data_IF_590079029752
#
_entry.id   IF_590079029752
#
_cell.length_a   1.000
_cell.length_b   1.000
_cell.length_c   1.000
_cell.angle_alpha   90.00
_cell.angle_beta   90.00
_cell.angle_gamma   90.00
#
_symmetry.space_group_name_H-M   'P 1'
#
loop_
_entity.id
_entity.type
_entity.pdbx_description
1 polymer ?
#
# COMPACT_ATOMS: atom_id res chain seq x y z
N UNK A 1 -2.85 -1.78 -10.09
CA UNK A 1 -2.65 -3.27 -9.00
C UNK A 1 -3.82 -3.64 -8.78
N UNK A 2 -4.47 -4.60 -8.82
CA UNK A 2 -5.52 -5.25 -7.48
C UNK A 2 -4.90 -5.49 -6.43
N UNK A 3 -4.48 -4.37 -5.31
CA UNK A 3 -4.00 -4.33 -4.60
C UNK A 3 -5.01 -5.91 -3.56
N UNK A 4 -4.55 -6.82 -3.02
CA UNK A 4 -4.73 -8.17 -2.58
C UNK A 4 -5.52 -8.22 -1.50
N UNK A 5 -5.34 -6.59 -0.44
CA UNK A 5 -5.86 -6.77 0.99
C UNK A 5 -6.16 -5.06 1.63
N UNK A 6 -6.44 -4.39 0.57
CA UNK A 6 -6.81 -3.22 1.05
C UNK A 6 -8.48 -2.92 1.57
N UNK A 7 -8.39 -4.41 2.66
CA UNK A 7 -9.60 -4.13 3.47
C UNK A 7 -9.39 -4.94 4.84
N UNK A 8 -8.46 -4.80 5.81
CA UNK A 8 -8.06 -5.04 7.11
C UNK A 8 -8.28 -4.67 8.20
N UNK A 9 -9.44 -5.19 8.59
CA UNK A 9 -9.90 -4.54 10.01
C UNK A 9 -8.42 -5.06 11.14
N UNK A 10 -8.43 -4.16 11.99
CA UNK A 10 -6.92 -3.97 12.70
C UNK A 10 -7.47 -5.19 13.45
N UNK A 11 -6.53 -6.30 13.39
CA UNK A 11 -6.21 -7.37 14.20
C UNK A 11 -4.60 -7.14 15.16
N UNK A 12 -4.22 -7.45 15.86
CA UNK A 12 -2.99 -7.30 16.68
C UNK A 12 -1.87 -8.41 16.64
N UNK A 13 -2.13 -9.48 16.10
CA UNK A 13 -1.10 -10.53 15.83
C UNK A 13 -1.48 -11.55 14.03
N UNK A 14 -0.37 -11.17 13.70
CA UNK A 14 -0.21 -11.30 11.88
C UNK A 14 -0.20 -12.87 12.59
N UNK A 15 -0.88 -13.38 12.13
CA UNK A 15 -1.46 -14.64 12.05
C UNK A 15 -0.50 -15.83 11.10
N UNK A 16 0.19 -16.61 11.50
CA UNK A 16 1.24 -17.31 10.53
C UNK A 16 0.19 -17.95 8.85
N UNK A 17 -1.27 -18.26 9.73
CA UNK A 17 -2.30 -18.12 8.45
C UNK A 17 -2.26 -17.11 7.93
N UNK A 18 -2.02 -15.47 8.06
CA UNK A 18 -2.33 -14.60 6.54
C UNK A 18 -1.11 -14.30 6.28
N UNK A 19 -0.04 -14.43 6.86
CA UNK A 19 1.33 -14.67 6.24
C UNK A 19 1.39 -15.46 4.74
N UNK A 20 1.05 -16.76 5.29
CA UNK A 20 1.36 -17.93 4.31
C UNK A 20 0.06 -17.80 3.38
N UNK A 21 -1.38 -17.40 3.60
CA UNK A 21 -2.02 -16.64 2.68
C UNK A 21 -2.11 -15.79 1.12
N UNK A 22 -1.13 -14.65 2.29
CA UNK A 22 0.02 -13.61 1.16
C UNK A 22 0.55 -14.13 0.41
N UNK A 23 1.83 -14.75 0.91
CA UNK A 23 2.87 -15.23 0.39
C UNK A 23 2.22 -16.42 -0.68
N UNK A 24 1.07 -17.02 -0.80
CA UNK A 24 0.65 -17.73 -1.77
C UNK A 24 -0.10 -17.24 -2.91
N UNK A 25 -0.62 -16.14 -2.33
CA UNK A 25 -1.89 -14.97 -3.38
C UNK A 25 -0.26 -14.15 -4.26
N UNK A 26 0.54 -13.59 -3.35
CA UNK A 26 1.76 -13.30 -4.19
C UNK A 26 2.17 -13.87 -5.34
N UNK A 27 2.80 -15.76 -4.65
CA UNK A 27 3.38 -16.31 -5.66
C UNK A 27 2.35 -16.26 -7.21
N UNK A 28 1.50 -16.63 -6.96
CA UNK A 28 0.00 -16.91 -8.26
C UNK A 28 -0.10 -15.15 -8.69
N UNK A 29 0.20 -14.52 -8.05
CA UNK A 29 0.05 -12.97 -8.61
C UNK A 29 1.76 -12.68 -9.89
N UNK A 30 2.45 -13.34 -9.49
CA UNK A 30 4.14 -13.53 -9.94
C UNK A 30 3.45 -14.00 -11.41
N UNK A 31 3.39 -15.55 -10.75
CA UNK A 31 3.36 -16.52 -12.07
C UNK A 31 2.34 -16.11 -13.00
N UNK A 32 1.16 -14.83 -12.88
CA UNK A 32 0.15 -14.95 -14.09
C UNK A 32 0.97 -13.71 -14.64
N UNK A 33 1.33 -12.89 -13.73
CA UNK A 33 2.00 -11.51 -14.47
C UNK A 33 3.80 -11.32 -15.27
N UNK A 34 4.25 -12.15 -14.62
CA UNK A 34 5.61 -12.29 -14.92
C UNK A 34 6.29 -13.51 -15.83
N UNK A 35 5.95 -14.55 -14.90
CA UNK A 35 6.70 -16.06 -15.39
C UNK A 35 5.90 -16.50 -16.70
N UNK A 36 4.76 -16.43 -16.92
CA UNK A 36 4.13 -16.62 -18.08
C UNK A 36 4.29 -15.59 -19.64
N UNK A 37 5.10 -14.68 -19.36
CA UNK A 37 5.33 -13.64 -19.94
C UNK A 37 6.87 -13.71 -20.66
N UNK A 38 7.34 -14.62 -20.63
CA UNK A 38 9.15 -14.80 -21.19
C UNK A 38 9.76 -13.62 -20.45
N UNK A 39 9.53 -12.97 -19.07
CA UNK A 39 10.43 -12.04 -18.27
C UNK A 39 10.93 -13.52 -17.37
N UNK A 40 12.24 -14.13 -17.76
CA UNK A 40 12.54 -14.65 -16.27
C UNK A 40 13.40 -14.03 -15.69
N UNK A 41 12.17 -13.76 -14.83
CA UNK A 41 12.83 -12.98 -13.82
C UNK A 41 13.21 -14.53 -12.69
N UNK A 42 14.75 -13.97 -11.84
CA UNK A 42 15.31 -14.71 -10.95
C UNK A 42 14.85 -15.28 -10.24
N UNK A 43 15.14 -16.43 -9.93
CA UNK A 43 13.93 -16.97 -8.47
C UNK A 43 14.25 -15.54 -7.52
N UNK A 44 14.98 -15.32 -7.54
CA UNK A 44 15.69 -14.34 -6.38
C UNK A 44 14.99 -12.99 -6.28
N UNK A 45 14.28 -12.62 -7.38
CA UNK A 45 13.38 -11.60 -7.62
C UNK A 45 11.66 -11.79 -7.01
N UNK A 46 11.73 -13.32 -7.53
CA UNK A 46 10.35 -13.69 -6.82
C UNK A 46 10.19 -13.59 -5.58
N UNK A 47 11.03 -13.87 -4.87
CA UNK A 47 11.63 -14.10 -3.64
C UNK A 47 11.45 -12.27 -2.86
N UNK A 48 12.11 -11.25 -3.54
CA UNK A 48 12.13 -10.33 -3.06
C UNK A 48 10.52 -9.31 -3.28
N UNK A 49 9.76 -9.60 -4.06
CA UNK A 49 8.34 -9.32 -4.67
C UNK A 49 7.95 -9.81 -3.56
N UNK A 50 7.47 -11.19 -2.99
CA UNK A 50 7.16 -11.47 -1.76
C UNK A 50 7.30 -10.71 -0.72
N UNK A 51 8.66 -10.92 -0.72
CA UNK A 51 9.29 -10.07 1.25
C UNK A 51 8.63 -8.47 1.03
N UNK A 52 8.42 -7.72 -0.25
CA UNK A 52 8.11 -6.30 0.00
C UNK A 52 6.42 -6.41 0.63
N UNK A 53 6.07 -7.34 -0.58
CA UNK A 53 4.25 -6.80 -0.01
C UNK A 53 4.38 -7.43 1.69
N UNK A 54 5.12 -8.58 1.55
CA UNK A 54 4.77 -8.91 3.32
C UNK A 54 5.16 -7.53 4.02
N UNK A 55 5.96 -6.52 3.53
CA UNK A 55 6.45 -5.52 4.88
C UNK A 55 5.54 -4.29 4.49
N UNK A 56 4.42 -4.54 3.44
CA UNK A 56 4.34 -3.30 3.03
C UNK A 56 2.94 -3.97 3.37
N UNK A 57 2.02 -5.37 3.49
CA UNK A 57 0.97 -5.29 3.54
C UNK A 57 0.25 -5.26 5.12
N UNK A 58 1.49 -6.56 5.62
CA UNK A 58 1.31 -7.21 6.71
C UNK A 58 1.73 -6.42 7.52
N UNK A 59 2.80 -6.09 7.66
CA UNK A 59 3.78 -5.64 8.72
C UNK A 59 3.50 -3.72 8.67
N UNK A 60 2.62 -3.31 8.00
CA UNK A 60 2.19 -2.10 7.49
C UNK A 60 3.75 -0.83 7.75
N UNK A 61 4.89 -1.43 7.41
CA UNK A 61 6.25 -0.53 7.11
C UNK A 61 6.20 1.09 6.90
N UNK A 62 5.16 1.28 5.75
CA UNK A 62 4.56 2.28 5.05
C UNK A 62 4.41 3.44 6.06
N UNK A 63 3.69 2.98 7.44
CA UNK A 63 3.53 3.82 8.38
C UNK A 63 4.42 4.61 9.06
N UNK A 64 5.55 4.09 9.30
CA UNK A 64 7.09 5.29 9.55
C UNK A 64 7.45 5.96 8.57
N UNK A 65 7.36 7.46 8.60
CA UNK A 65 7.90 8.52 8.13
C UNK A 65 8.82 8.61 7.76
N UNK A 66 10.22 7.84 8.48
CA UNK A 66 11.66 7.56 7.77
C UNK A 66 11.68 6.75 6.86
N UNK A 67 10.94 5.77 6.59
CA UNK A 67 11.39 4.45 5.78
C UNK A 67 12.03 5.21 4.36
N UNK A 68 13.23 4.76 4.18
CA UNK A 68 13.87 5.00 3.43
C UNK A 68 14.19 3.98 2.03
N UNK A 69 14.59 3.94 0.70
CA UNK A 69 15.36 2.60 -0.21
C UNK A 69 16.30 1.81 1.07
N UNK A 70 17.28 2.95 1.90
CA UNK A 70 18.40 1.96 2.46
C UNK A 70 17.66 1.60 3.50
N UNK A 71 16.96 2.36 4.80
CA UNK A 71 16.30 1.21 5.46
C UNK A 71 15.56 0.30 5.34
N UNK A 72 14.61 0.19 4.05
CA UNK A 72 13.64 -0.82 3.54
C UNK A 72 14.70 -1.50 3.01
N UNK A 73 15.54 -1.81 2.18
CA UNK A 73 17.00 -2.57 2.21
C UNK A 73 17.05 -3.33 2.95
N UNK A 74 18.12 -2.95 4.06
CA UNK A 74 18.89 -3.71 4.97
C UNK A 74 17.25 -4.16 5.66
N UNK A 75 16.01 -3.75 6.04
CA UNK A 75 14.74 -4.81 6.76
C UNK A 75 14.47 -5.77 5.95
N UNK A 76 14.73 -5.99 4.32
CA UNK A 76 14.24 -7.53 3.80
C UNK A 76 15.77 -7.90 3.06
N UNK A 77 16.91 -7.46 3.70
CA UNK A 77 18.06 -8.12 3.28
C UNK A 77 18.63 -8.36 1.96
N UNK A 78 19.02 -6.98 1.06
CA UNK A 78 19.60 -7.11 0.65
C UNK A 78 20.44 -5.24 -0.06
N UNK A 79 20.32 -4.58 -0.94
CA UNK A 79 21.06 -3.94 -1.67
C UNK A 79 19.96 -2.43 -2.32
N UNK A 80 20.48 -1.64 -1.63
CA UNK A 80 19.61 -0.63 -2.31
C UNK A 80 19.23 -0.33 -3.81
N UNK A 81 20.31 -0.96 -4.66
CA UNK A 81 20.07 -0.87 -6.30
C UNK A 81 18.87 -1.72 -6.57
N UNK A 82 19.25 -2.91 -6.03
CA UNK A 82 18.91 -4.23 -6.64
C UNK A 82 17.05 -4.18 -5.86
N UNK A 83 16.82 -3.70 -4.90
CA UNK A 83 15.64 -2.97 -4.02
C UNK A 83 15.17 -2.00 -5.20
N UNK A 84 15.75 -1.10 -5.98
CA UNK A 84 15.58 -0.06 -6.77
C UNK A 84 15.02 -0.56 -8.43
N UNK A 85 15.79 -1.21 -8.63
CA UNK A 85 15.39 -2.63 -9.95
C UNK A 85 14.25 -3.25 -9.69
N UNK A 86 14.01 -3.94 -8.52
CA UNK A 86 12.75 -5.04 -8.23
C UNK A 86 11.91 -3.54 -8.46
N UNK A 87 11.33 -2.85 -7.49
CA UNK A 87 10.24 -1.87 -7.43
C UNK A 87 10.36 -1.14 -8.94
N UNK A 88 11.32 -0.65 -9.84
CA UNK A 88 10.79 -0.15 -10.57
C UNK A 88 10.25 -1.49 -11.73
N UNK A 89 10.90 -2.36 -11.49
CA UNK A 89 10.23 -3.93 -12.82
C UNK A 89 9.02 -3.96 -12.61
N UNK A 90 8.90 -4.41 -11.22
CA UNK A 90 7.73 -5.42 -10.84
C UNK A 90 6.48 -4.59 -10.41
N UNK A 91 6.80 -3.39 -9.94
CA UNK A 91 6.09 -2.40 -9.37
C UNK A 91 5.29 -1.12 -10.20
N UNK A 92 6.52 -0.98 -11.30
CA UNK A 92 5.96 -0.01 -12.86
C UNK A 92 5.82 1.41 -11.95
N UNK A 93 6.84 1.46 -10.74
CA UNK A 93 7.25 2.99 -10.11
C UNK A 93 8.26 2.70 -8.81
N UNK A 94 8.52 3.87 -8.75
CA UNK A 94 9.48 3.81 -7.75
C UNK A 94 9.39 3.83 -6.20
N UNK A 95 10.26 3.64 -5.68
CA UNK A 95 9.50 3.27 -3.97
C UNK A 95 9.22 4.35 -3.02
N UNK A 96 9.09 5.52 -3.78
CA UNK A 96 8.69 6.41 -3.00
C UNK A 96 7.07 6.54 -3.25
N UNK A 97 7.41 6.25 -4.63
CA UNK A 97 5.14 6.56 -5.26
C UNK A 97 4.71 5.01 -4.89
N UNK A 98 5.16 4.19 -4.49
CA UNK A 98 4.86 2.78 -3.87
C UNK A 98 4.13 2.92 -2.76
N UNK A 99 5.28 3.53 -1.71
CA UNK A 99 5.05 4.34 -0.57
C UNK A 99 3.85 5.11 -0.40
N UNK A 100 3.80 5.81 -0.92
CA UNK A 100 2.74 6.60 -0.78
C UNK A 100 1.29 6.37 -1.68
N UNK A 101 1.51 5.20 -2.43
CA UNK A 101 0.32 4.56 -2.98
C UNK A 101 -0.30 4.08 -1.66
N UNK A 102 0.75 3.16 -1.03
CA UNK A 102 -0.15 2.25 0.60
C UNK A 102 -0.56 3.34 1.14
N UNK A 103 0.29 4.14 1.58
CA UNK A 103 -0.15 5.20 2.49
C UNK A 103 -1.63 6.15 2.62
N UNK A 104 -1.81 6.66 0.72
CA UNK A 104 -3.25 7.46 0.70
C UNK A 104 -4.04 6.40 0.42
N UNK A 105 -3.65 4.67 0.13
CA UNK A 105 -5.07 3.59 0.29
C UNK A 105 -5.43 3.35 1.61
N UNK A 106 -4.41 3.61 3.01
CA UNK A 106 -4.56 3.67 4.36
C UNK A 106 -5.26 4.92 4.68
N UNK A 107 -5.22 6.04 4.09
CA UNK A 107 -6.27 7.58 4.58
C UNK A 107 -7.30 7.53 4.02
N UNK A 108 -7.46 6.49 2.70
CA UNK A 108 -9.17 6.56 2.49
C UNK A 108 -9.88 5.53 3.33
N UNK A 109 -9.06 4.17 4.00
CA UNK A 109 -9.88 3.47 4.51
C UNK A 109 -9.97 3.95 6.17
N UNK A 110 -9.18 5.05 6.66
CA UNK A 110 -9.33 6.17 7.94
C UNK A 110 -10.17 6.74 7.82
N UNK A 111 -10.55 7.45 6.35
CA UNK A 111 -11.89 8.46 6.57
C UNK A 111 -13.15 7.75 6.07
N UNK A 112 -13.48 6.55 6.09
CA UNK A 112 -14.24 5.33 5.14
C UNK A 112 -15.00 5.23 6.63
N UNK A 113 -14.06 4.70 7.67
CA UNK A 113 -14.23 4.40 8.50
C UNK A 113 -15.02 5.69 10.07
N UNK A 114 -14.26 6.65 9.48
CA UNK A 114 -14.72 8.00 10.99
C UNK A 114 -13.62 7.97 11.93
N UNK A 115 -12.75 7.28 11.58
CA UNK A 115 -11.64 6.86 12.84
C UNK A 115 -10.37 8.11 13.02
N UNK A 116 -10.78 8.85 12.20
CA UNK A 116 -9.28 10.20 11.76
C UNK A 116 -9.86 11.15 11.68
N UNK A 117 -9.68 12.28 12.26
CA UNK A 117 -9.56 13.85 11.49
C UNK A 117 -8.62 14.37 10.40
N UNK A 118 -8.85 15.19 9.50
CA UNK A 118 -8.40 15.55 8.33
C UNK A 118 -6.74 16.15 8.66
N UNK A 119 -6.94 16.51 10.34
CA UNK A 119 -5.76 17.11 10.63
C UNK A 119 -4.55 15.95 11.00
N UNK A 120 -5.06 15.23 11.83
CA UNK A 120 -4.03 13.98 11.96
C UNK A 120 -3.75 13.07 10.75
N UNK A 121 -4.47 13.07 9.87
CA UNK A 121 -4.15 11.99 8.64
C UNK A 121 -3.31 11.73 8.23
N UNK A 122 -2.40 12.96 7.66
CA UNK A 122 -1.32 12.57 7.22
C UNK A 122 0.24 12.37 8.20
N UNK A 123 -0.04 12.31 9.21
CA UNK A 123 0.67 11.26 10.82
C UNK A 123 0.40 10.01 10.48
N UNK A 124 -1.11 9.93 10.72
CA UNK A 124 -1.12 8.73 10.73
C UNK A 124 -1.14 7.66 10.28
N UNK A 125 -0.87 7.96 8.59
CA UNK A 125 -0.20 7.31 7.58
C UNK A 125 1.08 7.67 6.77
N UNK A 126 2.11 7.80 7.99
CA UNK A 126 3.24 7.72 7.65
C UNK A 126 3.76 8.99 6.89
N UNK A 127 2.99 10.24 6.45
CA UNK A 127 3.68 11.14 6.04
C UNK A 127 4.29 12.21 6.77
N UNK A 128 5.78 12.43 6.24
CA UNK A 128 6.65 13.69 6.97
C UNK A 128 5.96 14.82 6.92
N UNK A 129 5.04 15.03 6.16
CA UNK A 129 4.32 16.55 6.16
C UNK A 129 3.40 16.66 5.62
N UNK A 130 1.93 17.66 5.72
CA UNK A 130 1.18 18.01 5.14
C UNK A 130 1.05 17.84 3.87
N UNK A 131 2.12 19.21 3.69
CA UNK A 131 1.76 19.30 1.77
C UNK A 131 2.20 18.09 1.22
N UNK A 132 3.31 16.89 1.85
CA UNK A 132 3.41 16.07 1.07
C UNK A 132 2.63 14.77 0.85
N UNK A 133 1.37 14.87 2.25
CA UNK A 133 0.20 14.27 2.19
C UNK A 133 -0.98 14.70 0.70
N UNK A 134 -0.96 15.77 1.23
CA UNK A 134 -1.72 16.67 -0.19
C UNK A 134 -1.81 16.37 -1.35
N UNK A 135 -0.35 16.82 -1.78
CA UNK A 135 -0.09 16.72 -2.86
C UNK A 135 -0.49 15.15 -3.45
N UNK A 136 0.03 13.96 -2.68
CA UNK A 136 0.06 12.48 -3.11
C UNK A 136 -1.11 11.80 -3.35
N UNK A 137 -2.11 12.51 -2.27
CA UNK A 137 -3.59 11.99 -2.26
C UNK A 137 -4.46 12.98 -3.53
N UNK A 138 -4.36 13.84 -3.74
CA UNK A 138 -4.93 14.61 -4.90
C UNK A 138 -4.11 14.12 -6.48
N UNK A 139 -2.40 13.79 -6.19
CA UNK A 139 -2.23 12.90 -7.57
C UNK A 139 -2.88 11.07 -7.75
N UNK A 140 -3.26 10.79 -6.56
CA UNK A 140 -3.41 9.18 -6.44
C UNK A 140 -4.72 8.95 -6.75
N UNK A 141 -5.79 9.85 -6.19
CA UNK A 141 -7.29 9.70 -6.27
C UNK A 141 -7.98 10.73 -6.87
N UNK A 142 -7.20 11.50 -7.59
CA UNK A 142 -7.87 12.58 -8.76
C UNK A 142 -8.26 13.84 -7.94
N UNK A 143 -8.79 13.94 -6.34
CA UNK A 143 -9.68 15.00 -5.58
C UNK A 143 -8.72 15.18 -4.26
N UNK A 144 -8.79 16.21 -3.69
CA UNK A 144 -8.22 16.60 -2.53
C UNK A 144 -8.85 15.62 -1.30
N UNK A 145 -8.23 15.28 -0.31
CA UNK A 145 -9.05 14.60 0.89
C UNK A 145 -10.53 14.86 1.49
N UNK A 146 -10.32 16.16 1.56
CA UNK A 146 -12.03 17.07 1.96
C UNK A 146 -12.92 17.17 0.79
N UNK A 147 -12.70 16.68 -0.61
CA UNK A 147 -14.06 16.48 -1.37
C UNK A 147 -13.97 15.12 -1.56
N UNK A 148 -13.02 14.09 -0.76
CA UNK A 148 -12.98 13.13 -1.33
C UNK A 148 -14.27 12.76 0.07
N UNK A 149 -13.95 12.59 1.21
CA UNK A 149 -14.58 13.25 2.71
C UNK A 149 -16.01 13.25 2.15
N UNK A 150 -16.42 14.74 1.52
CA UNK A 150 -17.70 15.16 1.22
C UNK A 150 -18.63 13.82 0.12
N UNK A 151 -17.65 13.19 -0.86
CA UNK A 151 -18.26 12.32 -1.94
C UNK A 151 -18.78 11.11 -0.99
N UNK A 152 -18.18 10.45 -0.35
CA UNK A 152 -18.02 9.84 0.69
C UNK A 152 -19.48 9.37 1.13
N UNK A 153 -19.54 10.80 2.01
CA UNK A 153 -20.80 11.09 2.87
C UNK A 153 -22.40 11.02 2.17
N UNK A 154 -21.91 11.83 1.07
CA UNK A 154 -23.39 11.67 0.35
C UNK A 154 -23.54 10.56 -0.47
N UNK A 155 -23.09 9.40 -0.97
CA UNK A 155 -22.75 7.93 -1.44
C UNK A 155 -23.11 6.90 -0.06
N UNK A 156 -22.94 7.12 1.19
CA UNK A 156 -23.51 6.45 2.02
C UNK A 156 -24.79 7.03 2.57
N UNK A 157 -25.37 8.12 2.13
CA UNK A 157 -27.00 8.99 2.50
C UNK A 157 -27.83 7.88 1.22
N UNK A 158 -26.75 8.21 -0.03
CA UNK A 158 -27.62 7.50 -0.91
C UNK A 158 -28.02 5.58 -0.70
N UNK A 159 -27.35 5.27 -0.41
CA UNK A 159 -27.22 3.85 -0.36
C UNK A 159 -28.35 3.59 1.01
N UNK A 160 -28.11 4.38 1.99
CA UNK A 160 -29.37 4.00 3.23
C UNK A 160 -30.37 4.88 2.58
N UNK A 161 -30.82 5.76 1.59
CA UNK A 161 -32.03 5.47 0.92
C UNK A 161 -32.40 5.12 0.07
N UNK A 162 -31.95 4.19 -0.61
CA UNK A 162 -32.42 2.65 -1.67
C UNK A 162 -32.82 1.59 -0.77
N UNK A 163 -32.18 1.77 0.64
CA UNK A 163 -32.96 0.36 1.38
C UNK A 163 -33.25 0.38 2.21
N UNK A 164 -34.25 1.57 2.28
CA UNK A 164 -35.50 1.72 3.33
C UNK A 164 -36.71 1.98 1.96
#
# INVERSE_FOLDING_TARGET
MDYLFLRRHRRTATSKRQKNLLLKAAERQWELQFANKGAEGRKVDCTLYKCILYNLEIKQVFLDSELSLKKFSVMIDTNQTYLSNVVNKYFNCNLKELLNTYRVEYAKELLHAGKCSLEELPQRCGFASRSAFYASFSKIVGMSPLRFLAREQNNSLLESMIYV
#
